data_IF_433872959101
#
_entry.id   IF_433872959101
#
_cell.length_a   1.000
_cell.length_b   1.000
_cell.length_c   1.000
_cell.angle_alpha   90.00
_cell.angle_beta   90.00
_cell.angle_gamma   90.00
#
_symmetry.space_group_name_H-M   'P 1'
#
loop_
_entity.id
_entity.type
_entity.pdbx_description
1 polymer ?
#
# COMPACT_ATOMS: atom_id res chain seq x y z
N UNK A 1 30.89 -53.59 -52.48
CA UNK A 1 29.81 -52.97 -51.87
C UNK A 1 30.17 -51.14 -51.09
N UNK A 2 29.29 -50.44 -51.79
CA UNK A 2 29.43 -48.94 -51.22
C UNK A 2 28.40 -48.76 -50.26
N UNK A 3 28.71 -48.34 -49.10
CA UNK A 3 27.94 -48.14 -47.91
C UNK A 3 27.67 -46.60 -47.97
N UNK A 4 26.33 -46.21 -48.01
CA UNK A 4 25.85 -45.07 -48.12
C UNK A 4 25.49 -44.93 -46.79
N UNK A 5 26.28 -43.95 -46.07
CA UNK A 5 26.00 -43.52 -44.89
C UNK A 5 25.09 -41.96 -44.71
N UNK A 6 23.86 -42.20 -44.29
CA UNK A 6 22.82 -40.85 -44.38
C UNK A 6 22.96 -40.09 -43.28
N UNK A 7 23.45 -39.36 -42.80
CA UNK A 7 24.03 -38.11 -41.92
C UNK A 7 22.81 -37.55 -41.65
N UNK A 8 21.94 -37.74 -40.84
CA UNK A 8 20.35 -36.91 -39.91
C UNK A 8 20.99 -35.77 -39.27
N UNK A 9 21.10 -35.19 -39.86
CA UNK A 9 21.03 -33.49 -38.92
C UNK A 9 19.63 -33.14 -38.48
N UNK A 10 19.90 -33.11 -37.32
CA UNK A 10 18.87 -32.45 -36.29
C UNK A 10 18.56 -31.12 -36.89
N UNK A 11 18.10 -30.44 -37.22
CA UNK A 11 17.28 -28.93 -36.82
C UNK A 11 17.51 -28.54 -35.98
N UNK A 12 18.56 -28.29 -35.25
CA UNK A 12 18.42 -26.94 -33.63
C UNK A 12 17.78 -25.85 -34.62
N UNK A 13 16.47 -25.69 -34.32
CA UNK A 13 15.55 -24.41 -34.40
C UNK A 13 16.47 -23.34 -33.33
N UNK A 14 17.54 -22.47 -33.36
CA UNK A 14 17.53 -21.78 -32.93
C UNK A 14 16.50 -20.85 -32.29
N UNK A 15 16.12 -21.09 -30.76
CA UNK A 15 15.27 -19.85 -30.44
C UNK A 15 16.23 -18.64 -30.00
N UNK A 16 15.70 -17.88 -30.84
CA UNK A 16 16.29 -16.41 -30.66
C UNK A 16 15.92 -15.90 -29.00
N UNK A 17 17.30 -15.69 -28.46
CA UNK A 17 16.87 -15.16 -27.14
C UNK A 17 16.03 -14.59 -26.61
N UNK A 18 15.06 -14.64 -25.77
CA UNK A 18 13.68 -14.02 -25.48
C UNK A 18 14.53 -12.65 -25.21
N UNK A 19 13.69 -11.83 -25.68
CA UNK A 19 14.53 -10.39 -26.27
C UNK A 19 14.40 -9.46 -24.86
N UNK A 20 15.03 -8.76 -24.61
CA UNK A 20 15.22 -7.78 -23.04
C UNK A 20 13.77 -7.39 -22.59
N UNK A 21 13.12 -7.63 -21.59
CA UNK A 21 12.00 -7.02 -21.22
C UNK A 21 11.63 -6.16 -21.62
N UNK A 22 10.35 -5.70 -21.80
CA UNK A 22 9.53 -4.15 -22.23
C UNK A 22 9.18 -4.21 -20.92
N UNK A 23 9.53 -2.53 -20.84
CA UNK A 23 9.64 -1.54 -19.60
C UNK A 23 7.62 -1.19 -19.24
N UNK A 24 7.31 -1.51 -18.68
CA UNK A 24 6.01 -1.20 -18.45
C UNK A 24 5.48 -0.38 -17.14
N UNK A 25 4.40 0.43 -17.34
CA UNK A 25 3.93 0.78 -15.95
C UNK A 25 2.31 1.56 -16.06
N UNK A 26 1.27 1.57 -15.10
CA UNK A 26 0.48 2.15 -14.77
C UNK A 26 0.34 3.74 -14.64
N UNK A 27 0.06 4.83 -15.14
CA UNK A 27 -0.18 6.30 -15.02
C UNK A 27 -1.33 6.91 -14.89
N UNK A 28 -2.16 7.08 -13.91
CA UNK A 28 -3.76 7.93 -13.69
C UNK A 28 -3.21 9.36 -13.49
N UNK A 29 -4.48 10.06 -14.47
CA UNK A 29 -4.22 11.33 -14.66
C UNK A 29 -5.49 11.95 -13.31
N UNK A 30 -6.09 12.38 -12.26
CA UNK A 30 -6.92 13.18 -11.49
C UNK A 30 -7.40 14.03 -12.03
N UNK A 31 -8.63 14.03 -12.08
CA UNK A 31 -9.13 15.12 -13.10
C UNK A 31 -9.87 16.28 -11.91
N UNK A 32 -9.98 15.48 -10.74
CA UNK A 32 -10.76 16.55 -9.93
C UNK A 32 -9.43 16.03 -8.85
N UNK A 33 -10.19 16.79 -7.11
CA UNK A 33 -8.98 16.64 -6.32
C UNK A 33 -9.85 15.26 -5.38
N UNK A 34 -10.85 15.09 -5.85
CA UNK A 34 -11.23 13.55 -5.03
C UNK A 34 -10.90 12.46 -5.50
N UNK A 35 -11.01 12.28 -7.04
CA UNK A 35 -9.82 11.53 -7.84
C UNK A 35 -8.39 11.41 -7.07
N UNK A 36 -7.82 12.53 -6.90
CA UNK A 36 -6.31 12.36 -6.62
C UNK A 36 -5.97 11.43 -5.49
N UNK A 37 -7.08 11.31 -4.58
CA UNK A 37 -6.43 9.98 -3.13
C UNK A 37 -6.35 8.87 -3.72
N UNK A 38 -7.18 8.48 -5.03
CA UNK A 38 -7.13 6.89 -5.48
C UNK A 38 -6.89 6.48 -6.28
N UNK A 39 -5.66 7.76 -7.24
CA UNK A 39 -4.85 7.57 -8.39
C UNK A 39 -3.61 6.59 -7.90
N UNK A 40 -2.58 6.58 -6.68
CA UNK A 40 -1.40 6.05 -6.51
C UNK A 40 -2.15 4.36 -6.03
N UNK A 41 -3.54 4.73 -5.53
CA UNK A 41 -3.65 2.85 -4.87
C UNK A 41 -3.76 2.30 -6.13
N UNK A 42 -4.61 2.76 -6.99
CA UNK A 42 -4.90 2.19 -8.12
C UNK A 42 -4.12 1.51 -9.21
N UNK A 43 -2.81 2.82 -9.37
CA UNK A 43 -1.96 2.62 -9.81
C UNK A 43 -1.20 1.03 -9.24
N UNK A 44 -0.79 0.92 -8.04
CA UNK A 44 -0.14 0.23 -7.23
C UNK A 44 -0.63 -1.25 -7.43
N UNK A 45 -2.05 -1.45 -7.52
CA UNK A 45 -2.83 -2.49 -8.15
C UNK A 45 -2.10 -2.89 -8.95
N UNK A 46 -3.00 -2.19 -10.21
CA UNK A 46 -2.25 -2.37 -11.89
C UNK A 46 -1.17 -2.77 -11.99
N UNK A 47 0.05 -1.88 -11.44
CA UNK A 47 1.20 -2.41 -11.30
C UNK A 47 1.72 -3.90 -10.86
N UNK A 48 0.82 -4.34 -9.57
CA UNK A 48 1.08 -5.98 -9.14
C UNK A 48 0.46 -6.59 -10.13
N UNK A 49 -0.72 -6.22 -11.08
CA UNK A 49 -1.14 -6.97 -12.05
C UNK A 49 -0.50 -7.20 -13.38
N UNK A 50 0.53 -6.10 -13.63
CA UNK A 50 1.37 -5.90 -14.66
C UNK A 50 2.38 -7.02 -14.51
N UNK A 51 3.07 -7.20 -13.47
CA UNK A 51 4.17 -7.94 -13.29
C UNK A 51 4.13 -9.26 -13.26
N UNK A 52 2.78 -9.79 -13.27
CA UNK A 52 2.28 -11.08 -13.74
C UNK A 52 2.31 -11.05 -14.88
N UNK A 53 2.72 -10.54 -15.86
CA UNK A 53 3.14 -10.87 -17.09
C UNK A 53 4.61 -10.77 -17.66
N UNK A 54 4.75 -12.51 -18.32
CA UNK A 54 6.18 -12.73 -18.92
C UNK A 54 6.82 -11.93 -19.95
N UNK A 55 7.96 -11.49 -19.86
CA UNK A 55 8.25 -9.52 -21.10
C UNK A 55 8.01 -9.06 -20.93
N UNK A 56 7.58 -8.55 -19.39
CA UNK A 56 7.55 -6.83 -19.33
C UNK A 56 8.42 -7.04 -18.10
N UNK A 57 8.73 -5.52 -17.85
CA UNK A 57 9.10 -5.33 -16.65
C UNK A 57 9.03 -4.43 -15.75
N UNK A 58 7.91 -3.89 -14.99
CA UNK A 58 6.95 -2.74 -14.63
C UNK A 58 7.87 -1.95 -13.62
N UNK A 59 7.73 -0.74 -14.29
CA UNK A 59 8.73 0.38 -13.55
C UNK A 59 7.66 1.19 -12.50
N UNK A 60 8.34 1.36 -11.37
CA UNK A 60 7.75 1.60 -10.24
C UNK A 60 7.59 3.36 -10.21
N UNK A 61 6.73 4.53 -9.85
CA UNK A 61 6.77 5.66 -10.21
C UNK A 61 7.66 5.85 -8.87
N UNK A 62 8.21 5.60 -8.16
CA UNK A 62 9.41 5.94 -7.33
C UNK A 62 11.10 6.02 -8.32
N UNK A 63 10.91 5.19 -9.43
CA UNK A 63 12.08 5.11 -10.10
C UNK A 63 12.16 5.74 -10.94
N UNK A 64 11.04 6.89 -11.19
CA UNK A 64 11.39 8.35 -12.47
C UNK A 64 10.50 9.56 -11.88
N UNK A 65 10.06 9.76 -10.77
CA UNK A 65 9.49 10.65 -9.80
C UNK A 65 10.46 10.53 -8.75
N UNK A 66 10.86 9.87 -8.30
CA UNK A 66 12.05 10.13 -7.09
C UNK A 66 11.36 9.53 -5.98
N UNK A 67 11.74 9.54 -4.73
CA UNK A 67 11.36 9.87 -2.92
C UNK A 67 12.40 10.77 -2.13
N UNK A 68 12.71 11.75 -3.22
CA UNK A 68 14.18 12.49 -1.95
C UNK A 68 13.50 12.76 -0.68
N UNK A 69 14.60 12.63 0.16
CA UNK A 69 14.69 12.34 1.48
C UNK A 69 14.42 13.75 2.07
N UNK A 70 14.06 13.91 3.10
CA UNK A 70 14.36 15.46 3.78
C UNK A 70 15.59 15.92 3.93
N UNK A 71 16.41 16.73 3.46
CA UNK A 71 17.76 17.14 4.36
C UNK A 71 17.87 17.65 5.57
N UNK A 72 16.63 18.42 5.57
CA UNK A 72 16.14 19.25 7.09
C UNK A 72 15.93 17.91 8.00
N UNK A 73 15.51 17.24 7.94
CA UNK A 73 15.57 15.55 8.72
C UNK A 73 16.10 14.92 8.84
N UNK A 74 17.26 14.64 7.93
CA UNK A 74 18.58 14.07 7.84
C UNK A 74 19.76 14.78 8.80
N UNK A 75 19.54 16.26 8.89
CA UNK A 75 20.94 16.87 9.32
C UNK A 75 19.77 17.01 10.89
N UNK A 76 19.08 16.53 11.20
CA UNK A 76 18.09 16.96 12.85
C UNK A 76 18.95 15.18 12.87
N UNK A 77 18.79 14.11 12.10
CA UNK A 77 18.83 12.96 12.77
C UNK A 77 19.83 13.01 13.21
N UNK A 78 21.25 13.96 12.34
CA UNK A 78 22.84 13.62 12.80
C UNK A 78 22.73 14.40 13.63
N UNK A 79 22.57 15.48 13.94
CA UNK A 79 22.39 16.24 15.49
C UNK A 79 21.88 15.50 16.75
N UNK A 80 20.61 14.56 16.62
CA UNK A 80 20.11 13.81 17.66
C UNK A 80 21.30 12.60 17.86
N UNK A 81 21.35 11.85 16.97
CA UNK A 81 22.72 10.94 17.56
C UNK A 81 23.75 11.21 17.91
N UNK A 82 24.14 12.60 17.55
CA UNK A 82 25.70 13.57 18.24
C UNK A 82 24.77 13.47 19.73
N UNK A 83 23.93 14.55 19.87
CA UNK A 83 23.59 14.95 21.29
C UNK A 83 23.06 13.53 21.72
N UNK A 84 22.56 12.21 21.45
CA UNK A 84 22.66 10.96 22.28
C UNK A 84 23.87 10.38 23.15
N UNK A 85 24.49 10.39 22.29
CA UNK A 85 25.96 10.23 22.39
C UNK A 85 26.80 11.00 23.39
N UNK A 86 26.47 12.55 23.80
CA UNK A 86 27.10 13.46 24.71
C UNK A 86 26.19 13.23 25.90
N UNK A 87 24.79 13.08 25.56
CA UNK A 87 24.06 12.49 26.66
C UNK A 87 24.21 11.62 27.07
N UNK A 88 24.77 10.53 26.60
CA UNK A 88 25.19 9.08 27.20
C UNK A 88 26.42 9.03 28.21
N UNK A 89 27.29 9.56 27.86
CA UNK A 89 28.56 10.20 28.12
C UNK A 89 28.47 11.11 29.28
N UNK A 90 27.21 11.91 30.11
CA UNK A 90 26.89 12.44 31.26
C UNK A 90 26.22 11.65 31.83
N UNK A 91 25.51 10.29 31.64
CA UNK A 91 24.95 9.30 32.18
C UNK A 91 25.65 8.23 32.90
N UNK A 92 26.41 7.89 31.65
CA UNK A 92 27.77 7.17 32.14
C UNK A 92 28.14 7.76 33.45
N UNK A 93 28.41 9.07 33.42
CA UNK A 93 29.15 10.03 34.67
C UNK A 93 28.08 10.32 36.25
N UNK A 94 27.33 9.73 35.87
CA UNK A 94 25.81 9.62 36.86
C UNK A 94 25.52 11.53 36.81
N UNK A 95 25.68 12.10 35.93
CA UNK A 95 25.41 13.85 36.02
C UNK A 95 23.95 13.34 35.40
N UNK A 96 23.34 13.29 36.14
CA UNK A 96 21.72 13.05 35.17
C UNK A 96 20.78 14.56 34.87
N UNK A 97 21.58 15.81 35.71
CA UNK A 97 21.26 17.07 35.41
C UNK A 97 21.53 17.13 34.22
N UNK A 98 22.74 16.59 33.57
CA UNK A 98 23.37 17.70 32.48
C UNK A 98 23.15 16.44 31.67
N UNK A 99 23.06 15.19 31.85
CA UNK A 99 22.17 13.78 30.96
C UNK A 99 20.61 14.32 30.37
N UNK A 100 19.92 14.54 31.22
CA UNK A 100 18.43 15.17 31.34
C UNK A 100 18.91 16.44 29.95
N UNK A 101 19.22 17.77 30.34
CA UNK A 101 19.05 18.93 29.52
C UNK A 101 19.52 18.79 28.31
N UNK A 102 20.56 17.43 27.81
CA UNK A 102 21.16 17.03 26.97
C UNK A 102 20.07 16.06 25.88
N UNK A 103 19.55 15.78 26.70
CA UNK A 103 18.40 14.11 26.18
C UNK A 103 17.37 15.18 25.78
N UNK A 104 16.76 16.26 26.41
CA UNK A 104 15.99 17.17 26.29
C UNK A 104 15.85 17.85 24.73
N UNK A 105 16.69 18.13 24.49
CA UNK A 105 17.18 18.43 22.97
C UNK A 105 17.52 17.45 22.17
N UNK A 106 17.94 16.84 22.75
CA UNK A 106 18.38 15.32 21.72
C UNK A 106 17.24 14.94 21.02
N UNK A 107 15.63 14.74 21.65
CA UNK A 107 14.46 14.22 21.61
C UNK A 107 13.91 15.05 20.69
N UNK A 108 14.26 16.26 21.50
CA UNK A 108 13.36 17.50 20.14
C UNK A 108 14.34 17.58 18.53
N UNK A 109 15.56 17.15 18.24
CA UNK A 109 16.19 16.98 16.96
C UNK A 109 15.70 15.68 16.46
N UNK A 110 15.88 14.17 17.19
CA UNK A 110 14.77 13.14 16.62
C UNK A 110 13.84 13.49 16.45
N UNK A 111 13.08 13.98 17.01
CA UNK A 111 11.38 14.07 16.68
C UNK A 111 11.28 15.08 15.41
N UNK A 112 12.21 15.79 15.11
CA UNK A 112 12.47 16.16 13.90
C UNK A 112 13.07 15.99 13.05
N UNK A 113 13.34 14.22 13.00
CA UNK A 113 13.82 13.73 12.35
C UNK A 113 13.28 12.63 11.82
N UNK A 114 11.99 12.95 12.08
CA UNK A 114 10.98 11.80 11.98
C UNK A 114 10.82 10.97 10.71
N UNK A 115 11.09 12.09 9.28
CA UNK A 115 11.19 11.70 8.03
C UNK A 115 12.43 10.93 7.60
N UNK A 116 13.04 11.12 8.44
CA UNK A 116 14.31 10.31 7.93
C UNK A 116 14.51 9.11 8.39
N UNK A 117 13.64 8.51 9.44
CA UNK A 117 13.93 7.58 10.26
C UNK A 117 13.36 6.08 9.57
N UNK A 118 14.10 5.77 8.23
CA UNK A 118 12.83 4.81 7.41
C UNK A 118 12.98 3.15 7.78
N UNK A 119 13.73 2.82 8.88
CA UNK A 119 14.34 1.44 8.68
C UNK A 119 14.33 1.01 10.42
N UNK A 120 14.18 2.07 11.23
CA UNK A 120 13.96 1.72 13.12
C UNK A 120 13.67 2.88 13.52
N UNK A 121 12.85 2.93 14.53
CA UNK A 121 13.33 3.80 15.59
C UNK A 121 14.58 4.21 16.62
N UNK A 122 15.19 3.66 16.16
CA UNK A 122 16.36 3.03 16.86
C UNK A 122 17.27 4.24 17.95
N UNK A 123 17.37 4.92 16.72
CA UNK A 123 17.99 6.57 17.66
C UNK A 123 17.08 7.23 18.45
N UNK A 124 15.49 7.85 17.99
CA UNK A 124 14.43 8.08 19.02
C UNK A 124 14.37 7.18 20.20
N UNK A 125 14.08 5.63 19.83
CA UNK A 125 13.99 4.86 21.09
C UNK A 125 14.56 4.83 21.80
N UNK A 126 16.43 4.60 21.66
CA UNK A 126 17.33 4.53 23.01
C UNK A 126 17.29 5.63 23.17
N UNK A 127 17.12 7.09 22.63
CA UNK A 127 17.68 8.16 23.48
C UNK A 127 15.77 8.38 24.60
N UNK A 128 15.09 7.95 23.86
CA UNK A 128 13.90 7.71 25.02
C UNK A 128 13.81 6.90 26.30
N UNK A 129 14.63 5.45 26.05
CA UNK A 129 15.24 4.55 26.79
C UNK A 129 15.83 5.35 27.90
N UNK A 130 16.90 5.89 27.62
CA UNK A 130 17.87 6.59 27.98
C UNK A 130 17.75 7.86 29.32
N UNK A 131 16.18 8.71 28.29
CA UNK A 131 15.61 9.61 29.27
C UNK A 131 15.00 8.87 30.61
N UNK A 132 14.44 8.27 29.72
CA UNK A 132 13.33 7.14 31.11
C UNK A 132 14.06 6.47 32.47
N UNK A 133 15.30 6.30 31.89
CA UNK A 133 15.85 5.53 32.83
C UNK A 133 16.75 6.90 33.91
N UNK A 134 17.12 8.03 33.04
CA UNK A 134 17.16 9.46 33.93
C UNK A 134 16.62 10.12 34.65
N UNK A 135 15.06 9.99 34.49
CA UNK A 135 14.25 10.58 35.84
C UNK A 135 13.67 9.51 36.16
N UNK A 136 14.40 8.15 36.21
CA UNK A 136 14.06 7.28 37.15
C UNK A 136 15.42 7.14 38.59
N UNK A 137 16.26 7.52 38.05
CA UNK A 137 17.48 7.91 38.55
C UNK A 137 17.11 9.09 39.67
N UNK A 138 16.96 10.14 39.11
CA UNK A 138 16.37 11.40 39.50
C UNK A 138 15.00 11.21 41.07
N UNK A 139 14.12 10.28 40.77
CA UNK A 139 13.47 9.79 41.19
C UNK A 139 12.21 10.16 40.85
N UNK A 140 11.95 10.87 39.38
CA UNK A 140 10.32 11.61 39.04
C UNK A 140 10.32 9.61 38.30
N UNK A 141 10.00 9.09 38.92
CA UNK A 141 9.04 7.88 38.20
C UNK A 141 7.88 7.73 37.82
N UNK A 142 6.63 8.66 38.13
CA UNK A 142 5.94 9.06 36.69
C UNK A 142 6.49 9.54 35.41
N UNK A 143 7.25 10.00 35.26
CA UNK A 143 7.66 10.96 34.00
C UNK A 143 8.44 9.64 33.18
N UNK A 144 9.22 8.80 34.13
CA UNK A 144 9.85 7.97 33.77
C UNK A 144 9.30 6.68 33.02
N UNK A 145 7.79 6.36 33.36
CA UNK A 145 7.09 5.46 33.07
C UNK A 145 5.97 6.15 31.75
N UNK A 146 5.78 7.16 31.80
CA UNK A 146 5.20 8.26 30.64
C UNK A 146 6.38 7.81 29.33
N UNK A 147 7.85 8.23 29.76
CA UNK A 147 8.76 7.75 28.38
C UNK A 147 8.66 6.45 28.00
N UNK A 148 8.54 5.87 29.01
CA UNK A 148 8.16 4.15 28.73
C UNK A 148 6.88 3.63 27.91
N UNK A 149 6.24 4.41 28.56
CA UNK A 149 5.48 4.10 27.26
C UNK A 149 5.13 4.45 25.96
N UNK A 150 5.65 5.45 26.01
CA UNK A 150 5.86 6.10 24.49
C UNK A 150 7.09 5.04 23.66
N UNK A 151 7.86 4.75 24.60
CA UNK A 151 8.54 3.48 23.85
C UNK A 151 8.15 2.48 23.47
N UNK A 152 7.01 1.89 24.32
CA UNK A 152 6.37 0.63 23.85
C UNK A 152 5.39 0.70 23.08
N UNK A 153 5.06 2.11 22.82
CA UNK A 153 4.01 2.46 22.07
C UNK A 153 4.86 2.30 20.44
N UNK A 154 6.55 3.16 20.24
CA UNK A 154 6.97 2.97 19.26
C UNK A 154 7.64 1.60 18.68
N UNK A 155 7.77 0.89 19.74
CA UNK A 155 8.39 -0.52 19.39
C UNK A 155 8.09 -1.75 21.21
N UNK A 156 7.13 -2.27 20.63
CA UNK A 156 6.54 -2.70 21.88
C UNK A 156 7.34 -3.98 22.49
N UNK A 157 8.37 -4.74 21.30
CA UNK A 157 9.51 -5.71 21.62
C UNK A 157 10.98 -4.92 21.67
N UNK A 158 10.97 -3.60 22.29
CA UNK A 158 12.22 -2.89 22.76
C UNK A 158 12.94 -3.40 24.21
N UNK A 159 14.13 -3.93 23.84
CA UNK A 159 14.81 -4.69 25.03
C UNK A 159 15.62 -3.70 25.47
N UNK A 160 15.80 -3.87 26.51
CA UNK A 160 16.59 -2.99 27.81
C UNK A 160 18.06 -3.35 27.62
N UNK A 161 19.41 -2.84 27.25
CA UNK A 161 20.38 -3.79 28.10
C UNK A 161 20.73 -3.70 29.35
N UNK A 162 21.12 -4.85 30.08
CA UNK A 162 21.17 -4.80 31.02
C UNK A 162 22.35 -5.09 31.74
N UNK A 163 23.53 -4.33 30.84
CA UNK A 163 24.24 -4.12 31.36
C UNK A 163 24.91 -2.30 31.62
N UNK A 164 23.92 -1.65 31.15
CA UNK A 164 23.86 -0.50 30.92
C UNK A 164 22.52 0.37 32.47
N UNK A 165 21.58 -0.76 31.96
CA UNK A 165 20.32 -0.08 32.95
C UNK A 165 20.41 -0.71 34.22
N UNK A 166 20.23 -0.59 35.10
CA UNK A 166 19.85 -1.08 36.67
C UNK A 166 18.76 -2.16 36.60
N UNK A 167 18.57 -3.11 37.72
CA UNK A 167 17.76 -3.79 37.64
C UNK A 167 16.34 -3.92 37.84
N UNK A 168 16.10 -2.35 39.15
CA UNK A 168 15.10 -1.47 39.38
C UNK A 168 14.52 -1.34 37.87
N UNK A 169 15.31 -0.09 37.34
CA UNK A 169 14.46 0.42 35.82
C UNK A 169 13.98 -0.74 34.94
N UNK A 170 15.09 -1.72 34.96
CA UNK A 170 14.47 -2.80 33.71
C UNK A 170 12.89 -3.61 34.03
N UNK A 171 12.94 -3.81 35.51
CA UNK A 171 11.46 -4.17 36.34
C UNK A 171 10.06 -3.32 36.18
N UNK A 172 10.93 -1.45 36.23
CA UNK A 172 9.76 -1.11 35.76
C UNK A 172 8.98 -1.32 34.47
N UNK A 173 10.16 -1.16 33.53
CA UNK A 173 9.65 -1.70 32.00
C UNK A 173 8.54 -2.54 32.05
N UNK A 174 9.02 -3.45 32.44
CA UNK A 174 8.09 -4.73 32.73
C UNK A 174 6.80 -4.52 33.49
N UNK A 175 6.76 -3.97 34.16
CA UNK A 175 5.51 -3.30 35.10
C UNK A 175 4.93 -2.07 33.74
N UNK A 176 5.58 -1.15 33.28
CA UNK A 176 4.65 -0.55 32.21
C UNK A 176 4.18 -1.34 31.18
N UNK A 177 4.66 -2.51 30.68
CA UNK A 177 4.29 -3.21 29.22
C UNK A 177 3.45 -4.47 29.79
N UNK A 178 3.18 -4.69 31.25
CA UNK A 178 2.04 -5.43 31.44
C UNK A 178 0.88 -4.10 31.56
N UNK A 179 1.19 -3.28 32.17
CA UNK A 179 -0.06 -2.35 31.77
C UNK A 179 -0.31 -2.06 30.84
N UNK A 180 0.13 -1.84 29.82
CA UNK A 180 -0.33 -1.42 28.41
C UNK A 180 -1.53 -2.24 27.58
N UNK A 181 -0.77 -3.56 27.94
CA UNK A 181 -1.97 -4.44 27.34
C UNK A 181 -3.57 -4.40 28.21
N UNK A 182 -3.64 -3.90 29.06
CA UNK A 182 -4.76 -3.21 29.73
C UNK A 182 -5.56 -1.84 29.46
N UNK A 183 -4.31 -1.36 28.47
CA UNK A 183 -4.65 -0.06 28.42
C UNK A 183 -5.21 0.73 26.89
N UNK A 184 -5.64 2.02 26.98
CA UNK A 184 -6.72 2.37 25.65
C UNK A 184 -5.80 2.53 24.37
N UNK A 185 -6.70 2.11 23.31
CA UNK A 185 -6.44 2.20 22.28
C UNK A 185 -7.09 4.01 21.48
N UNK A 186 -6.58 4.58 20.48
CA UNK A 186 -6.66 5.58 20.46
C UNK A 186 -6.73 5.09 18.29
N UNK A 187 -7.95 5.97 18.08
CA UNK A 187 -8.11 6.40 16.57
C UNK A 187 -7.31 6.93 16.30
N UNK A 188 -6.01 7.11 14.99
CA UNK A 188 -5.85 8.39 14.42
C UNK A 188 -6.15 8.46 12.43
N UNK A 189 -6.75 9.62 12.45
CA UNK A 189 -7.13 9.89 11.49
C UNK A 189 -6.15 10.79 10.65
N UNK A 190 -5.33 10.21 9.03
CA UNK A 190 -3.76 10.99 8.73
C UNK A 190 -4.34 11.12 7.29
N UNK A 191 -4.32 12.91 7.00
CA UNK A 191 -4.05 13.28 5.79
C UNK A 191 -3.09 14.05 5.20
N UNK A 192 -3.19 14.22 3.93
CA UNK A 192 -1.86 14.80 3.24
C UNK A 192 -2.58 15.60 2.25
N UNK A 193 -1.94 16.76 1.65
CA UNK A 193 -2.24 17.50 0.92
C UNK A 193 -1.19 17.32 -0.27
N UNK A 194 -0.86 17.06 -1.32
CA UNK A 194 -2.13 16.59 -2.15
C UNK A 194 -2.41 15.25 -1.64
N UNK A 195 -3.07 14.36 -1.85
CA UNK A 195 -3.62 13.11 -0.99
C UNK A 195 -3.23 12.11 -1.95
N UNK A 196 -3.47 10.54 -1.05
CA UNK A 196 -2.94 9.24 -1.81
C UNK A 196 -1.49 9.36 -1.89
N UNK A 197 -1.41 9.63 -0.74
CA UNK A 197 0.59 9.76 0.31
C UNK A 197 0.48 8.40 0.90
N UNK A 198 1.39 7.49 1.00
CA UNK A 198 1.42 5.98 1.44
C UNK A 198 1.80 6.36 3.00
N UNK A 199 0.99 6.15 4.00
CA UNK A 199 0.79 5.73 5.30
C UNK A 199 2.06 5.42 5.84
N UNK A 200 2.54 5.40 6.66
CA UNK A 200 3.35 4.38 7.57
C UNK A 200 3.73 5.03 8.68
N UNK A 201 3.45 3.92 10.01
CA UNK A 201 3.19 4.06 11.27
C UNK A 201 4.20 3.01 11.79
N UNK A 202 5.18 3.50 12.62
CA UNK A 202 6.62 2.79 12.81
C UNK A 202 6.98 2.05 12.61
N UNK A 203 7.17 2.63 11.34
CA UNK A 203 7.64 1.90 9.76
C UNK A 203 7.03 1.01 8.99
N UNK A 204 5.77 0.72 9.65
CA UNK A 204 4.78 -0.70 9.00
C UNK A 204 4.03 0.04 7.80
N UNK A 205 3.47 -0.09 7.18
CA UNK A 205 2.87 0.25 5.90
C UNK A 205 0.86 -0.05 6.29
N UNK A 206 0.75 1.31 6.76
CA UNK A 206 -1.06 1.12 6.77
C UNK A 206 -1.77 1.50 5.59
N UNK A 207 -1.39 2.57 4.55
CA UNK A 207 -2.25 2.57 3.37
C UNK A 207 -1.81 3.69 2.85
N UNK A 208 -3.08 4.59 2.36
CA UNK A 208 -2.97 5.85 1.39
C UNK A 208 -3.85 7.24 1.92
N UNK A 209 -3.24 7.97 2.18
CA UNK A 209 -3.82 9.04 2.70
C UNK A 209 -5.42 9.58 1.43
N UNK A 210 -6.48 10.21 2.05
CA UNK A 210 -7.01 9.87 3.97
C UNK A 210 -6.97 8.58 4.07
N UNK A 211 -6.61 8.06 5.11
CA UNK A 211 -5.95 6.86 5.93
C UNK A 211 -6.38 6.72 7.50
N UNK A 212 -7.55 6.55 7.90
CA UNK A 212 -7.77 6.21 9.31
C UNK A 212 -6.92 4.57 10.07
N UNK A 213 -6.42 5.07 10.60
CA UNK A 213 -5.74 3.43 11.58
C UNK A 213 -6.40 3.62 12.73
N UNK A 214 -7.15 2.21 12.72
CA UNK A 214 -8.29 2.11 14.38
C UNK A 214 -7.10 1.60 14.96
N UNK A 215 -7.02 1.58 16.53
CA UNK A 215 -6.50 0.40 17.28
C UNK A 215 -5.37 1.13 17.51
N UNK A 216 -4.44 2.12 17.30
CA UNK A 216 -3.00 2.42 18.04
C UNK A 216 -2.81 2.53 19.79
N UNK A 217 -1.96 2.46 20.09
CA UNK A 217 -1.78 2.25 21.85
C UNK A 217 -1.64 3.93 22.03
N UNK A 218 -2.44 4.23 23.02
CA UNK A 218 -2.02 5.46 23.32
C UNK A 218 -0.53 5.47 23.85
N UNK A 219 0.28 6.54 23.20
CA UNK A 219 1.34 7.37 23.24
C UNK A 219 1.58 7.83 21.98
N UNK A 220 3.11 8.20 22.09
CA UNK A 220 3.86 8.21 20.61
C UNK A 220 4.34 7.73 19.86
N UNK A 221 3.91 7.96 18.15
CA UNK A 221 4.20 7.08 16.97
C UNK A 221 4.72 7.57 15.84
N UNK A 222 6.08 7.26 15.15
CA UNK A 222 6.55 7.45 14.21
C UNK A 222 5.76 7.38 12.99
N UNK A 223 5.05 8.44 12.47
CA UNK A 223 4.06 9.18 11.39
C UNK A 223 5.29 9.15 10.33
N UNK A 224 5.24 8.40 8.87
CA UNK A 224 5.85 9.14 7.75
C UNK A 224 4.87 9.20 6.63
N UNK A 225 4.98 9.96 5.37
CA UNK A 225 4.34 9.83 4.84
C UNK A 225 5.10 9.92 3.46
N UNK A 226 4.70 8.54 2.04
CA UNK A 226 5.59 8.99 0.59
C UNK A 226 4.73 9.26 -0.12
N UNK A 227 5.07 10.10 -1.08
CA UNK A 227 4.04 10.11 -2.27
C UNK A 227 5.47 10.22 -3.20
N UNK A 228 5.40 9.72 -4.51
CA UNK A 228 6.44 9.80 -5.54
C UNK A 228 6.37 11.16 -5.99
N UNK A 229 7.74 11.59 -6.40
CA UNK A 229 8.11 13.19 -6.28
C UNK A 229 7.59 14.13 -6.01
N UNK A 230 7.73 13.69 -4.48
CA UNK A 230 7.05 14.42 -3.15
C UNK A 230 8.44 14.23 -2.14
N UNK A 231 8.69 15.39 -1.26
CA UNK A 231 10.15 14.78 -0.91
C UNK A 231 9.38 13.98 0.82
N UNK A 232 10.57 13.11 1.32
CA UNK A 232 9.52 12.44 2.41
C UNK A 232 8.77 13.30 3.70
N UNK A 233 7.65 13.36 4.06
CA UNK A 233 7.39 14.11 5.21
C UNK A 233 7.50 12.72 6.50
N UNK A 234 7.34 13.42 7.72
CA UNK A 234 7.56 13.27 8.70
C UNK A 234 7.23 13.76 9.68
N UNK A 235 6.34 12.95 11.07
CA UNK A 235 6.69 13.92 11.98
C UNK A 235 6.17 12.62 13.57
N UNK A 236 6.17 12.79 14.75
CA UNK A 236 5.51 12.26 15.53
C UNK A 236 3.82 12.36 15.62
N UNK A 237 3.23 11.34 15.62
CA UNK A 237 1.67 11.21 16.54
C UNK A 237 1.70 10.96 17.65
N UNK A 238 1.09 11.86 18.18
CA UNK A 238 0.59 11.58 19.84
C UNK A 238 -0.91 10.96 19.78
N UNK A 239 -0.97 9.93 19.93
CA UNK A 239 -2.52 9.10 20.41
C UNK A 239 -2.63 9.15 21.84
N UNK A 240 -4.32 9.61 21.64
CA UNK A 240 -4.85 10.06 23.37
C UNK A 240 -5.85 9.02 23.12
N UNK A 241 -6.26 9.08 24.31
CA UNK A 241 -8.33 7.89 24.11
C UNK A 241 -8.89 8.52 23.10
N UNK A 242 -8.90 9.87 23.36
CA UNK A 242 -9.81 10.54 21.76
C UNK A 242 -9.11 10.34 20.62
N UNK A 243 -10.05 10.43 19.34
CA UNK A 243 -9.52 10.66 17.67
C UNK A 243 -8.44 11.64 17.62
N UNK A 244 -7.50 11.37 16.97
CA UNK A 244 -6.71 12.47 16.71
C UNK A 244 -6.51 12.51 15.11
N UNK A 245 -6.68 13.75 14.33
CA UNK A 245 -6.36 13.99 12.87
C UNK A 245 -5.29 14.84 13.08
N UNK A 246 -4.34 14.75 11.80
CA UNK A 246 -3.64 15.04 11.06
C UNK A 246 -3.31 15.32 10.01
N UNK A 247 -3.15 16.07 9.35
CA UNK A 247 -2.99 16.93 7.85
C UNK A 247 -1.31 16.91 7.48
N UNK A 248 -0.93 16.71 6.47
CA UNK A 248 0.57 17.23 6.01
C UNK A 248 0.73 17.34 4.85
N UNK A 249 1.18 19.14 4.30
CA UNK A 249 1.12 19.13 2.93
C UNK A 249 2.38 18.73 2.84
N UNK A 250 2.92 17.92 1.42
CA UNK A 250 3.88 17.33 1.19
C UNK A 250 4.56 18.18 -0.05
N UNK A 251 5.76 18.53 0.28
CA UNK A 251 6.70 19.56 -0.84
C UNK A 251 6.83 18.98 -2.17
N UNK A 252 6.37 19.23 -3.38
CA UNK A 252 6.80 18.24 -4.91
C UNK A 252 8.41 18.95 -4.88
N UNK A 253 8.65 18.20 -5.55
CA UNK A 253 10.19 18.10 -6.48
C UNK A 253 9.84 18.90 -7.42
N UNK A 254 11.02 19.36 -8.48
CA UNK A 254 11.09 20.23 -9.54
C UNK A 254 10.66 19.36 -10.75
N UNK A 255 11.26 17.99 -10.64
CA UNK A 255 10.87 16.96 -11.46
C UNK A 255 9.08 16.94 -11.75
N UNK A 256 8.69 16.40 -10.37
CA UNK A 256 7.69 16.46 -10.51
C UNK A 256 6.56 17.51 -10.97
N UNK A 257 7.07 18.74 -10.80
CA UNK A 257 6.30 19.82 -11.33
C UNK A 257 6.43 19.58 -12.92
N UNK A 258 7.17 19.37 -13.25
CA UNK A 258 7.73 19.29 -14.74
C UNK A 258 6.55 18.10 -15.20
N UNK A 259 6.66 17.16 -14.70
CA UNK A 259 5.73 16.44 -14.71
C UNK A 259 4.51 16.04 -14.76
N UNK A 260 3.77 16.53 -13.83
CA UNK A 260 2.31 17.21 -13.53
C UNK A 260 2.03 18.29 -14.96
N UNK A 261 2.58 19.23 -15.20
CA UNK A 261 2.36 19.81 -16.20
C UNK A 261 2.18 19.28 -17.64
N UNK A 262 3.00 17.96 -17.70
CA UNK A 262 2.88 17.50 -19.12
C UNK A 262 1.50 16.28 -18.86
N UNK A 263 1.11 16.09 -17.48
CA UNK A 263 -0.23 15.03 -17.33
C UNK A 263 -1.26 15.71 -17.83
N UNK A 264 -1.14 17.23 -17.72
CA UNK A 264 -2.27 17.71 -18.51
C UNK A 264 -2.94 17.57 -19.75
N UNK A 265 -1.70 17.69 -21.05
CA UNK A 265 -2.06 17.37 -22.21
C UNK A 265 -2.15 15.71 -22.76
N UNK A 266 -1.55 15.12 -21.81
CA UNK A 266 -1.70 13.17 -21.54
C UNK A 266 -3.59 13.25 -21.33
N UNK A 267 -3.82 13.41 -20.76
CA UNK A 267 -5.41 13.70 -20.08
C UNK A 267 -6.32 13.76 -21.06
N UNK A 268 -5.69 15.14 -21.55
CA UNK A 268 -6.44 15.17 -22.65
C UNK A 268 -7.10 14.68 -24.20
N UNK A 269 -5.45 14.29 -24.02
CA UNK A 269 -5.46 12.93 -25.45
C UNK A 269 -6.21 11.92 -24.93
N UNK A 270 -5.64 11.11 -23.85
CA UNK A 270 -6.37 10.09 -23.64
C UNK A 270 -7.99 9.61 -23.23
N UNK A 271 -8.95 11.06 -23.09
CA UNK A 271 -9.91 11.47 -23.34
C UNK A 271 -10.86 10.84 -24.51
N UNK A 272 -9.84 11.50 -25.83
CA UNK A 272 -10.23 11.43 -26.78
C UNK A 272 -10.49 9.96 -27.47
N UNK A 273 -11.97 10.22 -28.12
CA UNK A 273 -12.34 8.50 -28.48
C UNK A 273 -11.43 8.09 -29.95
N UNK A 274 -11.39 9.05 -30.38
CA UNK A 274 -10.51 8.67 -31.89
C UNK A 274 -9.21 7.55 -31.87
N UNK A 275 -8.78 7.30 -33.41
CA UNK A 275 -7.87 6.03 -33.05
C UNK A 275 -6.01 6.57 -33.72
N UNK A 276 -5.99 8.24 -33.46
CA UNK A 276 -4.67 8.30 -34.02
C UNK A 276 -3.68 7.97 -32.96
N UNK A 277 -2.62 8.56 -33.00
CA UNK A 277 -1.52 8.05 -32.10
C UNK A 277 -1.98 9.43 -31.08
N UNK A 278 -1.35 8.90 -29.97
CA UNK A 278 -1.45 10.60 -28.40
C UNK A 278 0.42 10.66 -28.87
N UNK A 279 0.63 11.84 -29.32
CA UNK A 279 1.95 12.13 -29.21
C UNK A 279 2.31 12.41 -27.74
N UNK A 280 1.64 12.99 -26.84
CA UNK A 280 1.49 13.07 -25.58
C UNK A 280 2.28 11.66 -24.39
N UNK A 281 1.25 10.90 -24.85
CA UNK A 281 2.00 9.78 -24.26
C UNK A 281 3.11 9.13 -24.73
N UNK A 282 3.60 9.57 -26.39
CA UNK A 282 4.97 9.23 -26.79
C UNK A 282 6.30 9.91 -26.21
N UNK A 283 5.89 11.16 -25.99
CA UNK A 283 6.59 12.07 -25.54
C UNK A 283 6.99 11.50 -23.99
N UNK A 284 6.21 10.92 -23.06
CA UNK A 284 5.93 10.91 -21.81
C UNK A 284 6.62 9.31 -21.92
N UNK A 285 6.79 8.18 -23.23
CA UNK A 285 7.50 7.03 -22.79
C UNK A 285 8.68 7.80 -23.22
N UNK A 286 9.05 8.47 -23.95
CA UNK A 286 10.49 8.56 -24.25
C UNK A 286 11.21 9.18 -22.79
N UNK A 287 10.35 10.12 -22.05
CA UNK A 287 10.67 10.69 -20.97
C UNK A 287 11.07 9.73 -20.00
N UNK A 288 10.15 8.68 -19.60
CA UNK A 288 9.72 7.72 -18.80
C UNK A 288 10.85 6.52 -19.10
N UNK A 289 11.42 6.45 -20.40
CA UNK A 289 11.82 5.23 -21.09
C UNK A 289 10.94 3.58 -20.59
N UNK A 290 10.15 4.24 -21.02
CA UNK A 290 8.84 2.77 -21.21
C UNK A 290 8.58 2.64 -23.02
N UNK A 291 8.35 1.05 -22.90
CA UNK A 291 8.10 1.07 -24.14
C UNK A 291 6.74 0.61 -24.34
N UNK A 292 5.90 0.35 -23.12
CA UNK A 292 4.63 0.47 -22.93
C UNK A 292 4.01 0.85 -21.77
N UNK A 293 2.96 1.62 -21.59
CA UNK A 293 2.27 2.11 -20.43
C UNK A 293 0.57 2.12 -20.88
N UNK A 294 0.14 1.03 -19.20
CA UNK A 294 -1.74 1.52 -19.28
C UNK A 294 -1.25 3.48 -18.92
N UNK A 295 -2.26 3.96 -19.79
CA UNK A 295 -2.46 5.43 -19.38
C UNK A 295 -4.13 5.81 -19.09
N UNK A 296 -4.42 6.45 -18.04
CA UNK A 296 -5.80 6.72 -18.12
C UNK A 296 -6.23 7.85 -17.12
N UNK A 297 -7.65 8.09 -16.78
CA UNK A 297 -7.58 9.13 -16.32
C UNK A 297 -9.10 8.62 -15.30
N UNK A 298 -8.69 9.51 -13.93
CA UNK A 298 -9.77 9.38 -12.98
C UNK A 298 -10.63 10.25 -12.73
N UNK A 299 -11.98 9.71 -12.90
CA UNK A 299 -12.82 11.05 -12.26
C UNK A 299 -14.06 10.76 -11.22
N UNK A 300 -14.20 11.48 -10.23
CA UNK A 300 -15.04 11.57 -9.29
C UNK A 300 -16.60 11.36 -9.61
N UNK A 301 -17.52 10.70 -9.49
CA UNK A 301 -18.68 11.07 -10.09
C UNK A 301 -19.65 11.07 -8.40
N UNK A 302 -19.86 12.21 -8.52
CA UNK A 302 -20.63 13.11 -7.22
C UNK A 302 -21.49 12.05 -6.67
N UNK A 303 -22.82 11.64 -7.76
CA UNK A 303 -24.14 11.37 -7.56
C UNK A 303 -23.99 9.62 -6.44
N UNK A 304 -22.95 8.73 -6.02
CA UNK A 304 -22.87 7.94 -6.17
C UNK A 304 -21.71 7.45 -5.30
N UNK A 305 -20.42 7.88 -5.33
CA UNK A 305 -19.15 8.02 -4.54
C UNK A 305 -18.39 6.82 -5.40
N UNK A 306 -19.43 6.63 -6.99
CA UNK A 306 -18.48 6.15 -7.97
C UNK A 306 -17.03 6.60 -8.65
N UNK A 307 -16.17 5.95 -8.83
CA UNK A 307 -15.05 6.77 -9.70
C UNK A 307 -14.97 6.13 -11.17
N UNK A 308 -15.39 7.18 -12.26
CA UNK A 308 -14.95 6.95 -13.94
C UNK A 308 -13.62 6.72 -14.24
N UNK A 309 -13.20 5.49 -14.43
CA UNK A 309 -11.61 5.36 -14.85
C UNK A 309 -11.86 4.81 -16.22
N UNK A 310 -10.75 5.84 -17.11
CA UNK A 310 -10.55 5.79 -18.56
C UNK A 310 -9.43 5.19 -18.59
N UNK A 311 -9.15 4.07 -19.14
CA UNK A 311 -7.60 3.22 -19.62
C UNK A 311 -7.06 3.04 -20.81
N UNK A 312 -6.42 3.61 -21.21
CA UNK A 312 -5.64 3.02 -22.25
C UNK A 312 -4.47 2.12 -22.29
N UNK A 313 -4.25 1.01 -23.46
CA UNK A 313 -2.33 0.97 -23.38
C UNK A 313 -1.95 1.01 -24.57
N UNK A 314 -0.82 1.75 -24.53
CA UNK A 314 -0.49 2.38 -25.34
C UNK A 314 1.16 1.85 -25.55
N UNK A 315 0.96 1.67 -26.79
CA UNK A 315 2.95 1.85 -27.51
C UNK A 315 3.40 2.84 -27.43
N UNK A 316 4.41 3.09 -26.52
CA UNK A 316 4.75 4.76 -26.46
C UNK A 316 5.78 5.09 -27.29
N UNK A 317 6.48 4.02 -28.23
CA UNK A 317 7.59 4.78 -29.04
C UNK A 317 6.85 5.46 -30.04
N UNK A 318 5.56 5.09 -30.50
CA UNK A 318 4.80 5.54 -31.66
C UNK A 318 3.27 6.70 -31.22
N UNK A 319 3.13 6.45 -29.50
CA UNK A 319 2.16 6.67 -28.98
C UNK A 319 0.82 5.80 -29.37
N UNK A 320 1.00 4.77 -30.60
CA UNK A 320 -0.35 3.84 -30.73
C UNK A 320 -1.31 3.49 -29.56
N UNK A 321 -2.34 4.19 -29.59
CA UNK A 321 -3.38 3.13 -28.44
C UNK A 321 -4.01 1.61 -29.26
N UNK A 322 -3.46 0.44 -28.18
CA UNK A 322 -3.41 -0.83 -28.79
C UNK A 322 -5.07 -1.02 -28.14
N UNK A 323 -5.61 -0.51 -27.13
CA UNK A 323 -6.61 -0.80 -26.61
C UNK A 323 -7.68 0.38 -25.84
N UNK A 324 -8.52 0.16 -25.51
CA UNK A 324 -9.32 1.01 -24.06
C UNK A 324 -9.84 0.60 -23.48
N UNK A 325 -9.98 0.73 -22.06
CA UNK A 325 -11.73 0.67 -21.54
C UNK A 325 -12.24 1.38 -20.47
N UNK A 326 -13.23 1.85 -20.80
CA UNK A 326 -14.17 2.69 -19.59
C UNK A 326 -15.19 2.26 -19.30
N UNK A 327 -15.25 1.95 -17.63
CA UNK A 327 -15.44 1.25 -16.13
C UNK A 327 -15.91 2.96 -15.15
N UNK A 328 -16.76 2.14 -14.75
CA UNK A 328 -17.23 2.70 -13.46
C UNK A 328 -16.88 1.97 -12.22
N UNK A 329 -15.99 2.52 -11.33
CA UNK A 329 -15.66 1.36 -10.30
C UNK A 329 -16.49 1.93 -9.05
N UNK A 330 -17.13 1.14 -8.20
CA UNK A 330 -17.68 1.32 -6.86
C UNK A 330 -16.64 1.20 -6.16
N UNK A 331 -16.52 1.98 -4.98
CA UNK A 331 -15.09 2.36 -4.62
C UNK A 331 -14.98 1.10 -3.33
N UNK A 332 -14.06 1.20 -2.68
CA UNK A 332 -12.63 0.28 -2.16
C UNK A 332 -13.65 -0.47 -0.98
N UNK A 333 -14.45 -0.19 -0.63
CA UNK A 333 -15.84 -0.81 0.77
C UNK A 333 -15.55 -1.77 1.36
N UNK A 334 -15.42 -2.92 -0.14
CA UNK A 334 -15.36 -4.28 0.11
C UNK A 334 -14.42 -4.68 -0.19
N UNK A 335 -13.13 -3.93 -0.58
CA UNK A 335 -11.53 -4.63 -0.92
C UNK A 335 -12.17 -5.62 -2.38
N UNK A 336 -12.43 -4.78 -2.68
CA UNK A 336 -12.50 -5.82 -4.39
C UNK A 336 -12.10 -5.02 -5.38
N UNK A 337 -11.88 -3.52 -5.05
CA UNK A 337 -10.84 -2.82 -6.42
C UNK A 337 -9.58 -3.71 -7.06
N UNK A 338 -8.83 -4.03 -6.23
CA UNK A 338 -7.26 -4.79 -6.68
C UNK A 338 -8.51 -5.93 -7.69
N UNK A 339 -9.12 -6.98 -7.53
CA UNK A 339 -9.59 -7.84 -8.49
C UNK A 339 -10.27 -7.30 -9.34
N UNK A 340 -11.43 -6.15 -9.35
CA UNK A 340 -11.51 -5.23 -10.77
C UNK A 340 -10.48 -4.71 -11.55
N UNK A 341 -9.38 -4.20 -11.13
CA UNK A 341 -8.34 -3.33 -11.93
C UNK A 341 -7.10 -4.64 -12.30
N UNK A 342 -7.34 -5.61 -11.64
CA UNK A 342 -6.08 -7.13 -12.09
C UNK A 342 -7.35 -7.67 -13.58
N UNK A 343 -8.56 -7.36 -13.51
CA UNK A 343 -9.05 -8.22 -14.50
C UNK A 343 -9.38 -7.09 -15.69
N UNK A 344 -9.34 -5.89 -15.60
CA UNK A 344 -9.20 -4.82 -16.56
C UNK A 344 -8.00 -4.95 -17.28
N UNK A 345 -6.88 -4.57 -16.46
CA UNK A 345 -5.62 -5.14 -17.12
C UNK A 345 -5.11 -6.23 -17.91
N UNK A 346 -5.73 -7.44 -17.14
CA UNK A 346 -5.58 -8.85 -18.05
C UNK A 346 -6.32 -8.94 -18.93
N UNK A 347 -7.63 -7.83 -19.41
CA UNK A 347 -8.64 -7.70 -20.65
C UNK A 347 -7.76 -6.84 -21.63
N UNK A 348 -6.96 -5.69 -21.44
CA UNK A 348 -6.15 -5.24 -22.11
C UNK A 348 -4.99 -5.79 -22.73
N UNK A 349 -4.39 -6.59 -21.53
CA UNK A 349 -2.98 -7.33 -21.98
C UNK A 349 -2.86 -7.81 -23.04
N UNK A 350 -4.51 -8.96 -23.14
CA UNK A 350 -4.67 -10.34 -23.27
C UNK A 350 -5.55 -9.75 -25.03
N UNK A 351 -5.97 -8.70 -25.03
CA UNK A 351 -7.12 -8.55 -26.35
C UNK A 351 -6.55 -7.74 -27.14
N UNK A 352 -5.79 -6.65 -26.76
CA UNK A 352 -5.01 -5.96 -27.88
C UNK A 352 -4.09 -6.46 -28.31
N UNK A 353 -3.83 -6.37 -29.58
CA UNK A 353 -3.32 -6.77 -30.75
C UNK A 353 -1.57 -7.56 -30.42
N UNK A 354 -1.21 -8.33 -30.07
CA UNK A 354 -0.21 -8.95 -29.82
C UNK A 354 0.12 -9.76 -28.41
N UNK A 355 -1.09 -9.89 -28.10
CA UNK A 355 -1.06 -10.44 -26.16
C UNK A 355 0.16 -11.72 -25.83
N UNK A 356 0.47 -11.54 -25.46
CA UNK A 356 1.94 -12.46 -24.54
C UNK A 356 1.29 -13.45 -24.82
N UNK A 357 2.19 -14.39 -25.21
CA UNK A 357 1.72 -16.36 -25.12
C UNK A 357 1.12 -16.63 -24.18
N UNK A 358 0.06 -17.32 -24.06
CA UNK A 358 -0.78 -17.98 -23.20
C UNK A 358 -0.19 -19.14 -22.60
N UNK A 359 0.56 -19.68 -21.94
CA UNK A 359 1.18 -20.43 -21.18
C UNK A 359 -0.14 -20.87 -20.79
N UNK A 360 -0.96 -21.11 -21.03
CA UNK A 360 -1.83 -22.06 -20.15
C UNK A 360 -1.43 -23.01 -18.93
N UNK A 361 -1.24 -22.91 -17.92
CA UNK A 361 -1.18 -23.98 -17.04
C UNK A 361 -2.80 -25.08 -17.45
N UNK A 362 -2.22 -26.09 -17.85
CA UNK A 362 -3.15 -26.86 -17.64
C UNK A 362 -3.61 -27.40 -16.52
N UNK A 363 -4.50 -26.86 -15.69
CA UNK A 363 -5.47 -27.37 -14.77
C UNK A 363 -6.39 -28.16 -15.49
N UNK A 364 -6.34 -29.59 -15.41
CA UNK A 364 -7.24 -30.68 -15.67
C UNK A 364 -7.97 -30.52 -14.55
N UNK A 365 -9.21 -30.48 -15.24
CA UNK A 365 -10.90 -30.27 -14.76
C UNK A 365 -10.87 -31.36 -13.20
N UNK A 366 -10.20 -32.21 -13.63
CA UNK A 366 -10.61 -33.67 -12.53
C UNK A 366 -9.63 -34.33 -11.21
N UNK A 367 -8.43 -33.12 -10.54
CA UNK A 367 -7.72 -33.41 -10.04
C UNK A 367 -8.18 -33.18 -8.62
N UNK A 368 -9.07 -32.52 -8.36
CA UNK A 368 -9.77 -32.09 -7.13
C UNK A 368 -11.11 -33.11 -6.52
N UNK A 369 -11.75 -33.93 -7.19
CA UNK A 369 -12.43 -34.83 -6.75
C UNK A 369 -11.53 -35.67 -5.66
N UNK A 370 -11.43 -35.54 -4.60
CA UNK A 370 -11.51 -36.43 -3.23
C UNK A 370 -12.84 -37.23 -3.16
N UNK A 371 -13.21 -38.32 -3.78
CA UNK A 371 -14.80 -38.55 -3.13
C UNK A 371 -14.50 -39.28 -2.03
N UNK A 372 -14.90 -39.16 -1.02
CA UNK A 372 -14.82 -40.01 -0.20
C UNK A 372 -15.93 -40.94 -0.23
N UNK A 373 -15.42 -42.18 -0.36
CA UNK A 373 -16.02 -43.86 -0.49
C UNK A 373 -17.14 -43.71 0.21
N UNK A 374 -18.66 -43.52 -0.91
CA UNK A 374 -19.61 -44.29 -0.01
C UNK A 374 -19.77 -45.45 0.53
N UNK A 375 -19.59 -46.12 1.35
CA UNK A 375 -19.88 -46.89 1.99
C UNK A 375 -21.49 -46.84 2.97
N UNK A 376 -22.49 -46.80 2.67
CA UNK A 376 -23.65 -47.53 2.70
C UNK A 376 -24.75 -47.12 2.04
N UNK A 377 -25.10 -47.86 1.41
CA UNK A 377 -26.56 -48.29 0.32
C UNK A 377 -27.45 -48.81 1.51
N UNK A 378 -28.49 -48.41 1.56
CA UNK A 378 -30.03 -48.62 1.58
C UNK A 378 -30.54 -48.48 0.83
N UNK A 379 -31.52 -49.09 -0.02
CA UNK A 379 -32.82 -49.09 -0.91
C UNK A 379 -33.50 -47.86 -0.41
N UNK A 380 -34.63 -46.95 -0.61
CA UNK A 380 -36.11 -47.77 -1.56
C UNK A 380 -36.50 -46.63 -2.46
N UNK A 381 -36.66 -47.11 -3.79
CA UNK A 381 -38.09 -47.00 -4.00
C UNK A 381 -38.89 -45.63 -4.21
N UNK A 382 -39.22 -45.67 -5.95
CA UNK A 382 -40.51 -45.15 -6.30
C UNK A 382 -40.62 -44.45 -7.07
N UNK A 383 -40.52 -44.59 -8.82
CA UNK A 383 -41.28 -44.40 -9.75
C UNK A 383 -42.59 -43.06 -9.85
N UNK A 384 -42.66 -41.93 -10.43
CA UNK A 384 -43.61 -41.77 -11.77
C UNK A 384 -43.38 -40.45 -12.19
N UNK A 385 -43.80 -40.54 -13.30
CA UNK A 385 -43.99 -38.87 -14.32
C UNK A 385 -45.77 -38.98 -14.27
N UNK A 386 -46.06 -37.70 -14.15
CA UNK A 386 -47.06 -37.78 -14.82
C UNK A 386 -47.11 -36.36 -15.07
N UNK A 387 -47.33 -35.61 -16.04
CA UNK A 387 -47.74 -34.19 -16.78
C UNK A 387 -49.12 -33.66 -17.23
N UNK A 388 -49.73 -33.59 -16.14
CA UNK A 388 -51.29 -32.67 -17.01
C UNK A 388 -51.79 -31.69 -16.65
N UNK A 389 -52.75 -30.47 -17.57
CA UNK A 389 -52.58 -29.68 -17.79
C UNK A 389 -54.07 -28.82 -16.44
N UNK A 390 -54.16 -27.61 -16.72
CA UNK A 390 -54.90 -26.62 -17.09
C UNK A 390 -56.12 -26.37 -16.00
N UNK A 391 -56.83 -25.72 -15.79
CA UNK A 391 -56.94 -24.31 -15.43
C UNK A 391 -59.06 -24.99 -15.52
N UNK A 392 -59.83 -24.43 -14.28
CA UNK A 392 -61.22 -23.74 -14.04
C UNK A 392 -61.11 -23.03 -12.61
N UNK A 393 -61.27 -21.70 -12.36
CA UNK A 393 -61.94 -20.73 -13.13
C UNK A 393 -63.38 -20.89 -11.31
N UNK A 394 -63.14 -19.93 -10.71
CA UNK A 394 -64.00 -20.04 -9.75
C UNK A 394 -63.52 -19.09 -8.56
N UNK A 395 -63.95 -17.90 -8.51
CA UNK A 395 -64.20 -16.18 -7.74
C UNK A 395 -64.74 -16.84 -6.31
N UNK A 396 -64.76 -15.29 -5.66
CA UNK A 396 -64.10 -15.11 -4.77
C UNK A 396 -64.78 -15.36 -3.08
N UNK A 397 -63.91 -15.07 -2.28
CA UNK A 397 -64.46 -14.56 -0.67
C UNK A 397 -65.52 -16.07 0.02
N UNK A 398 -64.97 -17.20 0.28
CA UNK A 398 -64.82 -18.11 1.71
C UNK A 398 -63.05 -17.53 2.52
N UNK A 399 -63.16 -16.50 3.47
CA UNK A 399 -64.03 -16.40 4.71
C UNK A 399 -63.53 -16.94 5.92
N UNK A 400 -63.32 -15.67 6.55
CA UNK A 400 -62.55 -15.72 8.05
C UNK A 400 -61.27 -16.41 8.16
N UNK A 401 -60.62 -15.30 8.27
CA UNK A 401 -59.66 -14.84 10.01
C UNK A 401 -59.80 -15.71 11.17
N UNK A 402 -58.43 -15.86 11.31
CA UNK A 402 -57.84 -16.15 12.79
C UNK A 402 -56.25 -16.10 12.93
N UNK A 403 -55.92 -14.74 13.16
CA UNK A 403 -54.90 -14.96 14.18
C UNK A 403 -54.67 -16.17 15.89
N UNK A 404 -53.92 -17.08 15.43
CA UNK A 404 -53.28 -17.50 17.15
C UNK A 404 -51.97 -17.95 16.13
N UNK A 405 -50.95 -18.04 17.44
CA UNK A 405 -50.35 -17.96 17.89
C UNK A 405 -49.62 -19.58 16.86
N UNK A 406 -48.04 -19.68 16.69
CA UNK A 406 -47.10 -20.67 17.53
C UNK A 406 -45.78 -20.45 16.91
#
# INVERSE_FOLDING_TARGET
>A
MKILALLLLPSLALAAPPGAPRRITSILVPMDSVAEAGGPKMESYMNEALGQFQGFTVSKSEQFLGLPRDGEAEASLKRGQQGYQESLAAFEKKDYEDAERKLRATLKELQAAAAAMTASCTPLCDAIALYAAVMHQRGDVEEAKLALLDLLSLHPTFELNAKRFNREFIALRVQVAAGINAALRGTATVKSRPAGARVFIDNEFQGYTPMTVPTLSVGKHLLRLERPGFRVAGQVLEVGPDDVETSTELRPTEEYKAFDARMDTVATEVMRADKGGSPAVSSLGKALGLERALVGTLRDMKENGATELVLGLYETSSGKRLGVRRVVLQGDEFGQLKSELSRIVNHLMNNSEGGAEKVVKSSDPLENSHGMDEWNREDRGGKRRAQEKKSKGGDPLDGVNGTEDW
#
